data_IF_375638598118
#
_entry.id   IF_375638598118
#
_cell.length_a   1.000
_cell.length_b   1.000
_cell.length_c   1.000
_cell.angle_alpha   90.00
_cell.angle_beta   90.00
_cell.angle_gamma   90.00
#
_symmetry.space_group_name_H-M   'P 1'
#
loop_
_entity.id
_entity.type
_entity.pdbx_description
1 polymer ?
#
# COMPACT_ATOMS: atom_id res chain seq x y z
N UNK A 1 11.40 -4.27 -6.92
CA UNK A 1 10.47 -3.03 -7.79
C UNK A 1 11.98 -1.93 -7.71
N UNK A 2 11.72 -0.91 -8.67
CA UNK A 2 12.43 0.49 -9.05
C UNK A 2 11.43 1.54 -9.05
N UNK A 3 11.28 2.41 -8.13
CA UNK A 3 11.07 3.68 -8.99
C UNK A 3 11.80 4.44 -8.86
N UNK A 4 12.18 5.13 -10.04
CA UNK A 4 13.06 6.04 -10.87
C UNK A 4 12.58 7.21 -11.49
N UNK A 5 12.96 8.87 -10.19
CA UNK A 5 12.83 9.71 -11.29
C UNK A 5 11.44 10.20 -11.51
N UNK A 6 10.24 9.95 -10.53
CA UNK A 6 8.79 9.84 -10.66
C UNK A 6 8.53 11.41 -10.28
N UNK A 7 8.36 12.05 -11.83
CA UNK A 7 7.39 13.39 -11.68
C UNK A 7 6.22 13.93 -11.91
N UNK A 8 5.35 14.18 -11.33
CA UNK A 8 4.30 14.70 -11.80
C UNK A 8 3.68 16.19 -11.26
N UNK A 9 2.86 17.00 -12.20
CA UNK A 9 2.48 17.97 -12.04
C UNK A 9 0.78 18.28 -12.20
N UNK A 10 0.23 19.16 -11.67
CA UNK A 10 -1.03 19.20 -11.96
C UNK A 10 -1.82 20.90 -11.90
N UNK A 11 -2.33 21.18 -13.53
CA UNK A 11 -2.08 23.04 -13.36
C UNK A 11 -0.37 23.53 -13.69
N UNK A 12 0.82 22.88 -13.45
CA UNK A 12 1.91 23.73 -13.55
C UNK A 12 2.51 23.21 -12.09
N UNK A 13 1.63 22.99 -10.91
CA UNK A 13 2.42 22.66 -10.07
C UNK A 13 2.71 21.41 -9.56
N UNK A 14 3.89 21.35 -9.33
CA UNK A 14 4.59 19.88 -8.97
C UNK A 14 4.18 19.66 -7.55
N UNK A 15 3.72 18.20 -7.66
CA UNK A 15 2.88 17.26 -6.67
C UNK A 15 4.22 16.28 -6.71
N UNK A 16 4.81 15.50 -7.16
CA UNK A 16 6.18 14.48 -7.43
C UNK A 16 7.15 15.71 -7.63
N UNK A 17 8.33 15.47 -7.59
CA UNK A 17 9.43 16.07 -8.09
C UNK A 17 10.57 14.85 -7.64
N UNK A 18 10.95 14.08 -8.38
CA UNK A 18 12.33 13.00 -8.75
C UNK A 18 12.12 12.07 -7.73
N UNK A 19 11.04 11.12 -7.54
CA UNK A 19 10.88 10.46 -6.52
C UNK A 19 11.41 9.58 -7.22
N UNK A 20 12.54 9.19 -5.93
CA UNK A 20 13.34 7.41 -6.80
C UNK A 20 13.26 6.59 -5.39
N UNK A 21 13.15 5.52 -5.50
CA UNK A 21 13.40 4.45 -4.22
C UNK A 21 13.55 2.86 -4.99
N UNK A 22 14.22 2.25 -4.07
CA UNK A 22 13.86 0.32 -4.47
C UNK A 22 13.32 0.14 -3.30
N UNK A 23 12.40 -1.38 -3.66
CA UNK A 23 12.15 -2.74 -2.78
C UNK A 23 12.23 -3.75 -3.18
N UNK A 24 12.37 -4.62 -2.24
CA UNK A 24 13.19 -5.83 -2.60
C UNK A 24 11.79 -6.80 -2.32
N UNK A 25 12.10 -8.11 -2.92
CA UNK A 25 10.94 -8.70 -2.96
C UNK A 25 10.98 -9.43 -1.75
N UNK A 26 9.53 -9.55 -1.38
CA UNK A 26 9.52 -9.96 0.17
C UNK A 26 9.16 -8.93 1.46
N UNK A 27 9.42 -7.87 0.83
CA UNK A 27 9.39 -6.52 1.48
C UNK A 27 8.21 -5.97 1.63
N UNK A 28 8.21 -5.24 3.24
CA UNK A 28 7.16 -4.45 3.36
C UNK A 28 7.76 -3.05 3.63
N UNK A 29 7.64 -2.02 2.55
CA UNK A 29 7.71 -0.70 2.63
C UNK A 29 6.38 0.20 2.85
N UNK A 30 7.38 0.42 4.33
CA UNK A 30 5.76 2.11 4.34
C UNK A 30 6.74 2.96 3.41
N UNK A 31 5.70 3.88 2.97
CA UNK A 31 5.82 5.25 2.43
C UNK A 31 4.95 6.68 3.04
N UNK A 32 5.80 6.97 3.91
CA UNK A 32 5.19 8.00 5.17
C UNK A 32 5.56 9.77 4.59
N UNK A 33 4.58 10.12 5.27
CA UNK A 33 4.35 11.49 4.87
C UNK A 33 3.27 12.05 5.17
N UNK A 34 3.25 13.76 5.78
CA UNK A 34 1.74 14.50 5.79
C UNK A 34 0.71 14.11 4.74
N UNK A 35 -0.35 14.82 4.97
CA UNK A 35 -1.27 15.24 4.23
C UNK A 35 -1.07 15.50 3.50
N UNK A 36 -1.22 15.75 1.75
CA UNK A 36 -0.67 16.33 0.58
C UNK A 36 0.53 16.37 0.15
N UNK A 37 1.65 15.02 0.73
CA UNK A 37 3.25 15.14 0.42
C UNK A 37 2.87 14.25 -0.75
N UNK A 38 1.73 13.87 -1.25
CA UNK A 38 2.14 13.10 -2.85
C UNK A 38 1.96 11.37 -2.75
N UNK A 39 1.57 11.01 -1.53
CA UNK A 39 1.43 9.42 -1.20
C UNK A 39 0.62 9.03 -2.45
N UNK A 40 -0.68 9.21 -2.01
CA UNK A 40 -1.68 8.31 -3.46
C UNK A 40 -1.34 8.87 -4.32
N UNK A 41 -0.98 10.02 -5.11
CA UNK A 41 -0.16 10.30 -6.16
C UNK A 41 0.76 9.01 -6.95
N UNK A 42 1.64 9.36 -5.94
CA UNK A 42 2.65 8.57 -6.13
C UNK A 42 2.16 7.07 -6.28
N UNK A 43 1.41 5.93 -5.49
CA UNK A 43 0.80 5.14 -5.73
C UNK A 43 -0.14 4.89 -6.73
N UNK A 44 -0.63 5.89 -7.07
CA UNK A 44 -1.67 5.93 -8.39
C UNK A 44 -0.70 5.74 -9.95
N UNK A 45 0.35 6.55 -9.12
CA UNK A 45 1.87 7.02 -10.71
C UNK A 45 2.13 5.61 -10.57
N UNK A 46 2.91 5.18 -9.87
CA UNK A 46 3.16 3.70 -9.84
C UNK A 46 2.16 2.34 -10.16
N UNK A 47 1.31 2.27 -9.73
CA UNK A 47 0.55 1.19 -10.46
C UNK A 47 -0.30 1.69 -11.65
N UNK A 48 0.00 2.70 -12.34
CA UNK A 48 -0.15 3.03 -13.62
C UNK A 48 -1.89 3.62 -14.34
N UNK A 49 -2.16 4.25 -13.34
CA UNK A 49 -3.21 4.79 -13.35
C UNK A 49 -3.41 5.99 -13.65
N UNK A 50 -2.32 6.76 -12.79
CA UNK A 50 -2.44 8.42 -13.26
C UNK A 50 -0.63 8.13 -14.07
N UNK A 51 -0.92 8.66 -15.39
CA UNK A 51 0.85 9.40 -15.93
C UNK A 51 1.29 10.05 -15.17
N UNK A 52 2.98 9.82 -14.76
CA UNK A 52 3.47 10.28 -14.20
C UNK A 52 4.11 10.83 -15.82
N UNK A 53 4.43 12.71 -15.41
CA UNK A 53 4.79 13.22 -16.09
C UNK A 53 6.64 12.60 -16.58
N UNK A 54 7.69 12.37 -15.74
CA UNK A 54 8.72 11.91 -15.97
C UNK A 54 9.08 10.67 -14.78
N UNK A 55 10.04 9.72 -15.24
CA UNK A 55 10.18 8.59 -14.10
C UNK A 55 9.96 7.69 -15.04
N UNK A 56 10.27 6.04 -14.64
CA UNK A 56 10.27 4.97 -14.86
C UNK A 56 9.77 4.16 -13.90
N UNK A 57 9.27 2.87 -14.12
CA UNK A 57 9.03 1.63 -12.89
C UNK A 57 9.54 0.64 -13.23
N UNK A 58 10.28 -0.17 -12.92
CA UNK A 58 11.30 -1.47 -13.35
C UNK A 58 10.58 -2.67 -12.37
N UNK A 59 10.41 -3.68 -13.13
CA UNK A 59 10.66 -4.96 -12.37
C UNK A 59 11.73 -6.00 -12.71
N UNK A 60 12.14 -6.27 -11.64
CA UNK A 60 13.50 -7.20 -11.65
C UNK A 60 14.69 -6.70 -12.98
N UNK A 61 14.48 -5.44 -12.73
CA UNK A 61 15.66 -4.88 -13.84
C UNK A 61 14.95 -4.51 -15.11
N UNK A 62 13.54 -4.76 -15.32
CA UNK A 62 13.24 -4.50 -16.92
C UNK A 62 12.05 -3.23 -16.75
N UNK A 63 12.20 -2.78 -17.82
CA UNK A 63 11.22 -1.70 -17.74
C UNK A 63 9.46 -1.89 -17.80
N UNK A 64 9.07 -1.59 -16.62
CA UNK A 64 7.55 -1.40 -16.83
C UNK A 64 6.65 -0.28 -16.75
N UNK A 65 6.18 -0.51 -18.62
CA UNK A 65 5.22 0.55 -19.13
C UNK A 65 3.60 0.77 -18.57
N UNK A 66 3.27 1.80 -18.21
CA UNK A 66 1.72 1.49 -17.67
C UNK A 66 0.90 0.70 -17.95
N UNK A 67 0.79 0.92 -19.37
CA UNK A 67 -0.02 -0.52 -19.63
C UNK A 67 0.24 -1.91 -19.12
N UNK A 68 1.47 -2.41 -18.96
CA UNK A 68 1.27 -3.84 -18.35
C UNK A 68 1.53 -3.56 -16.64
N UNK A 69 1.75 -2.84 -15.84
CA UNK A 69 1.71 -2.50 -14.25
C UNK A 69 1.31 -3.59 -13.87
N UNK A 70 -0.40 -3.32 -14.13
CA UNK A 70 -1.51 -4.76 -13.74
C UNK A 70 -0.83 -6.28 -14.25
N UNK A 71 -0.47 -6.72 -14.46
CA UNK A 71 0.25 -7.47 -15.05
C UNK A 71 1.25 -8.35 -13.61
N UNK A 72 2.20 -7.31 -12.99
CA UNK A 72 3.01 -7.47 -11.64
C UNK A 72 2.33 -6.91 -10.43
N UNK A 73 1.77 -5.64 -10.70
CA UNK A 73 0.92 -5.20 -9.66
C UNK A 73 -0.65 -4.92 -9.16
N UNK A 74 -1.10 -4.72 -8.16
CA UNK A 74 -2.36 -4.53 -7.90
C UNK A 74 -2.68 -3.46 -6.73
N UNK A 75 -3.13 -2.71 -7.44
CA UNK A 75 -3.80 -1.34 -6.12
C UNK A 75 -4.63 -1.26 -5.50
N UNK A 76 -4.79 -1.13 -3.95
CA UNK A 76 -6.20 -1.11 -3.55
C UNK A 76 -5.90 -0.17 -3.18
N UNK A 77 -6.95 1.43 -3.23
CA UNK A 77 -7.00 2.36 -3.16
C UNK A 77 -8.03 2.52 -1.84
N UNK A 78 -7.49 3.81 -1.07
CA UNK A 78 -8.03 4.29 0.63
C UNK A 78 -9.79 4.03 0.20
N UNK A 79 -10.64 4.54 -1.27
CA UNK A 79 -11.65 5.06 -0.71
C UNK A 79 -12.67 4.40 -2.12
N UNK A 80 -13.00 3.24 -2.42
CA UNK A 80 -13.55 3.26 -4.03
C UNK A 80 -14.53 1.84 -3.14
N UNK A 81 -15.80 1.91 -3.95
CA UNK A 81 -17.01 1.16 -3.85
C UNK A 81 -17.40 0.14 -4.92
N UNK A 82 -15.84 -0.71 -5.57
CA UNK A 82 -16.47 -1.28 -6.95
C UNK A 82 -17.85 -2.53 -6.85
N UNK A 83 -18.78 -2.24 -7.58
CA UNK A 83 -19.57 -3.10 -7.85
C UNK A 83 -21.02 -2.78 -6.89
N UNK A 84 -21.16 -1.70 -6.18
CA UNK A 84 -21.89 -0.95 -5.05
C UNK A 84 -23.07 -2.10 -4.66
N UNK A 85 -23.74 -2.18 -5.51
CA UNK A 85 -24.90 -3.09 -5.92
C UNK A 85 -25.00 -4.78 -5.59
N UNK A 86 -24.22 -4.97 -6.04
CA UNK A 86 -23.76 -6.34 -5.36
C UNK A 86 -23.27 -6.11 -4.25
N UNK A 87 -23.40 -8.03 -3.43
CA UNK A 87 -23.38 -8.07 -2.07
C UNK A 87 -21.89 -8.55 -1.99
N UNK A 88 -21.24 -8.37 -1.25
CA UNK A 88 -19.79 -8.46 -0.56
C UNK A 88 -19.52 -9.45 -1.06
N UNK A 89 -20.09 -10.66 -0.83
CA UNK A 89 -19.91 -12.79 -1.54
C UNK A 89 -19.72 -12.33 -2.83
N UNK A 90 -20.78 -12.13 -3.34
CA UNK A 90 -20.62 -12.22 -4.78
C UNK A 90 -19.30 -11.73 -5.19
N UNK A 91 -19.00 -10.18 -5.08
CA UNK A 91 -17.83 -9.51 -5.40
C UNK A 91 -16.82 -10.43 -4.87
N UNK A 92 -16.37 -10.74 -3.50
CA UNK A 92 -15.19 -11.36 -3.28
C UNK A 92 -15.21 -13.26 -4.19
N UNK A 93 -16.46 -13.51 -4.48
CA UNK A 93 -16.34 -15.01 -5.75
C UNK A 93 -16.02 -14.67 -6.93
N UNK A 94 -16.25 -13.43 -7.49
CA UNK A 94 -16.06 -12.67 -8.91
C UNK A 94 -14.40 -12.94 -8.72
N UNK A 95 -13.91 -12.38 -7.77
CA UNK A 95 -12.32 -12.20 -7.75
C UNK A 95 -11.65 -13.48 -7.52
N UNK A 96 -12.03 -14.37 -6.54
CA UNK A 96 -11.50 -15.91 -6.71
C UNK A 96 -11.34 -16.43 -7.75
N UNK A 97 -12.45 -16.02 -8.27
CA UNK A 97 -13.36 -16.97 -9.88
C UNK A 97 -11.77 -16.52 -10.93
N UNK A 98 -12.26 -15.06 -11.32
CA UNK A 98 -11.02 -14.29 -12.08
C UNK A 98 -10.23 -14.79 -11.99
N UNK A 99 -8.97 -14.61 -10.71
CA UNK A 99 -7.95 -14.59 -10.30
C UNK A 99 -7.65 -16.33 -10.53
N UNK A 100 -8.56 -17.08 -10.48
CA UNK A 100 -8.48 -18.88 -10.04
C UNK A 100 -7.93 -19.10 -8.60
N UNK A 101 -8.03 -18.31 -7.77
CA UNK A 101 -8.07 -19.03 -6.06
C UNK A 101 -8.92 -20.07 -5.80
N UNK A 102 -7.87 -20.58 -5.24
CA UNK A 102 -8.42 -22.14 -4.32
C UNK A 102 -9.85 -20.95 -3.23
N UNK A 103 -10.74 -22.37 -3.20
CA UNK A 103 -12.13 -21.96 -2.46
C UNK A 103 -11.36 -21.31 -0.89
N UNK A 104 -10.42 -22.48 -0.46
CA UNK A 104 -9.94 -22.51 0.99
C UNK A 104 -8.96 -21.00 0.91
N UNK A 105 -8.63 -20.31 0.17
CA UNK A 105 -8.05 -19.08 0.40
C UNK A 105 -9.02 -17.81 0.67
N UNK A 106 -10.30 -17.69 0.15
CA UNK A 106 -11.07 -16.76 0.10
C UNK A 106 -11.84 -16.84 1.61
N UNK A 107 -12.52 -18.14 1.76
CA UNK A 107 -12.69 -18.82 3.50
C UNK A 107 -12.12 -17.87 4.47
N UNK A 108 -10.59 -18.44 4.24
CA UNK A 108 -9.23 -17.65 5.35
C UNK A 108 -9.27 -16.09 4.97
N UNK A 109 -9.53 -15.48 4.04
CA UNK A 109 -9.53 -13.68 3.99
C UNK A 109 -11.21 -13.60 4.99
N UNK A 110 -12.21 -14.48 4.28
CA UNK A 110 -13.22 -13.65 5.32
C UNK A 110 -12.84 -13.85 6.61
N UNK A 111 -12.47 -14.96 7.22
CA UNK A 111 -12.17 -15.01 8.45
C UNK A 111 -11.03 -14.25 9.21
N UNK A 112 -10.23 -13.91 8.35
CA UNK A 112 -9.11 -13.15 9.37
C UNK A 112 -9.40 -11.69 9.11
N UNK A 113 -10.11 -11.40 7.83
CA UNK A 113 -10.96 -9.84 7.75
C UNK A 113 -11.89 -9.48 8.85
N UNK A 114 -12.42 -11.09 9.13
CA UNK A 114 -13.61 -10.60 9.80
C UNK A 114 -15.07 -10.03 9.25
N UNK A 115 -14.70 -10.43 8.08
CA UNK A 115 -15.99 -10.09 6.87
C UNK A 115 -17.17 -10.79 7.09
N UNK A 116 -17.60 -12.07 7.61
CA UNK A 116 -18.62 -12.74 7.72
C UNK A 116 -19.95 -11.77 7.99
N UNK A 117 -20.05 -10.93 8.91
CA UNK A 117 -21.14 -10.77 9.08
C UNK A 117 -21.93 -9.54 7.92
N UNK A 118 -20.45 -8.79 7.13
CA UNK A 118 -20.63 -8.09 5.65
C UNK A 118 -21.01 -9.25 4.32
N UNK A 119 -21.23 -10.46 4.46
CA UNK A 119 -21.36 -11.04 3.15
C UNK A 119 -22.00 -11.03 2.58
N UNK A 120 -23.23 -10.63 3.11
CA UNK A 120 -24.51 -10.03 2.25
C UNK A 120 -25.20 -9.16 2.32
N UNK A 121 -24.63 -8.14 2.62
CA UNK A 121 -24.90 -6.60 2.66
C UNK A 121 -24.33 -6.25 1.09
N UNK A 122 -25.17 -5.47 0.31
CA UNK A 122 -24.34 -4.84 -0.79
C UNK A 122 -22.51 -3.68 -0.32
N UNK A 123 -22.58 -3.73 -1.55
CA UNK A 123 -20.83 -3.00 -1.00
C UNK A 123 -20.84 -1.73 -0.82
N UNK A 124 -21.86 -1.32 -1.23
CA UNK A 124 -22.21 -0.14 -1.44
C UNK A 124 -22.50 0.36 0.22
N UNK A 125 -23.69 -0.22 0.97
CA UNK A 125 -23.69 -0.05 2.14
C UNK A 125 -22.57 -0.59 3.24
N UNK A 126 -21.51 -1.00 3.21
CA UNK A 126 -20.27 -1.26 3.94
C UNK A 126 -20.38 -0.13 4.60
N UNK A 127 -19.78 0.19 6.16
CA UNK A 127 -19.55 0.76 6.88
C UNK A 127 -18.07 1.16 5.95
N UNK A 128 -17.31 2.22 6.68
CA UNK A 128 -15.76 2.42 6.29
C UNK A 128 -14.82 1.34 7.12
N UNK A 129 -14.85 0.43 8.10
CA UNK A 129 -14.32 -0.29 8.11
C UNK A 129 -14.15 -1.73 7.56
N UNK A 130 -15.34 -1.93 7.29
CA UNK A 130 -16.12 -2.76 6.61
C UNK A 130 -15.55 -3.00 5.16
N UNK A 131 -15.80 -1.82 4.34
CA UNK A 131 -15.34 -1.48 3.15
C UNK A 131 -13.65 -1.84 3.01
N UNK A 132 -13.07 -1.27 3.97
CA UNK A 132 -11.64 -1.18 3.93
C UNK A 132 -11.02 -2.85 3.80
N UNK A 133 -11.81 -3.71 4.94
CA UNK A 133 -11.36 -5.04 5.21
C UNK A 133 -11.71 -5.79 4.14
N UNK A 134 -13.35 -5.20 2.80
CA UNK A 134 -13.27 -6.16 1.97
C UNK A 134 -12.12 -5.57 0.82
N UNK A 135 -11.89 -4.16 0.62
CA UNK A 135 -10.80 -3.74 -0.38
C UNK A 135 -9.73 -5.02 0.02
N UNK A 136 -8.99 -4.69 1.10
CA UNK A 136 -8.15 -5.58 1.50
C UNK A 136 -8.04 -7.01 0.88
N UNK A 137 -9.23 -7.92 1.51
CA UNK A 137 -9.56 -8.99 0.57
C UNK A 137 -9.30 -9.59 -0.96
N UNK A 138 -10.19 -8.29 -1.58
CA UNK A 138 -9.96 -8.56 -2.87
C UNK A 138 -8.06 -7.91 -3.65
N UNK A 139 -7.83 -7.03 -2.86
CA UNK A 139 -6.04 -7.08 -2.86
C UNK A 139 -5.66 -8.41 -2.91
N UNK A 140 -5.91 -9.03 -1.74
CA UNK A 140 -5.19 -10.37 -1.22
C UNK A 140 -5.64 -11.55 -1.97
N UNK A 141 -6.55 -11.41 -2.65
CA UNK A 141 -7.28 -12.47 -3.70
C UNK A 141 -6.35 -12.06 -5.10
N UNK A 142 -6.00 -11.18 -5.37
CA UNK A 142 -4.93 -10.72 -6.75
C UNK A 142 -3.72 -11.50 -6.71
N UNK A 143 -3.58 -12.46 -7.71
CA UNK A 143 -2.38 -13.35 -7.44
C UNK A 143 -1.32 -12.06 -7.68
N UNK A 144 -0.56 -11.46 -7.39
CA UNK A 144 0.23 -9.88 -7.68
C UNK A 144 1.34 -10.02 -7.04
N UNK A 145 2.51 -10.46 -7.95
CA UNK A 145 4.19 -10.18 -6.83
C UNK A 145 4.08 -9.18 -5.94
N UNK A 146 3.49 -7.59 -6.47
CA UNK A 146 3.54 -6.57 -5.38
C UNK A 146 1.72 -6.09 -5.61
N UNK A 147 1.92 -5.79 -4.10
CA UNK A 147 0.39 -5.02 -3.40
C UNK A 147 1.37 -3.46 -3.25
N UNK A 148 0.15 -2.53 -3.78
CA UNK A 148 0.46 -1.31 -3.37
C UNK A 148 -0.93 -0.93 -2.83
N UNK A 149 -0.75 -0.35 -1.31
CA UNK A 149 -2.41 -0.31 -0.82
C UNK A 149 -2.27 1.27 -0.21
N UNK A 150 -2.90 1.92 -0.25
CA UNK A 150 -3.20 3.60 0.19
C UNK A 150 -3.87 3.14 1.58
N UNK A 151 -3.64 3.35 2.70
CA UNK A 151 -3.89 3.82 3.82
C UNK A 151 -4.35 2.78 4.41
N UNK A 152 -4.05 1.26 4.45
CA UNK A 152 -4.60 0.07 4.89
C UNK A 152 -5.30 -0.56 6.05
N UNK A 153 -4.30 0.65 7.00
CA UNK A 153 -5.15 0.84 8.60
C UNK A 153 -6.29 1.20 8.87
N UNK A 154 -6.68 2.52 8.32
CA UNK A 154 -7.66 3.44 8.24
C UNK A 154 -8.72 2.83 8.41
N UNK A 155 -9.48 3.60 9.84
CA UNK A 155 -10.76 2.73 10.24
C UNK A 155 -10.84 1.75 11.04
N UNK A 156 -9.91 1.19 11.44
CA UNK A 156 -9.77 -0.10 12.53
C UNK A 156 -9.54 0.39 13.69
N UNK A 157 -9.74 -0.74 14.49
CA UNK A 157 -9.18 -0.54 16.36
C UNK A 157 -7.88 -1.09 16.20
N UNK A 158 -7.58 -1.33 17.50
CA UNK A 158 -6.15 -1.61 17.80
C UNK A 158 -6.37 -3.33 17.65
N UNK A 159 -7.02 -3.93 17.54
CA UNK A 159 -6.74 -5.66 17.68
C UNK A 159 -7.01 -5.92 16.31
N UNK A 160 -8.13 -4.78 15.89
CA UNK A 160 -8.30 -5.27 13.76
C UNK A 160 -6.92 -5.07 13.38
N UNK A 161 -5.93 -3.71 13.65
CA UNK A 161 -4.97 -3.32 12.85
C UNK A 161 -3.90 -4.40 12.94
N UNK A 162 -4.21 -4.75 14.32
CA UNK A 162 -2.74 -5.98 14.17
C UNK A 162 -3.00 -7.57 13.77
N UNK A 163 -4.39 -8.09 13.63
CA UNK A 163 -4.58 -8.91 12.67
C UNK A 163 -4.05 -8.96 11.22
N UNK A 164 -4.54 -7.24 10.59
CA UNK A 164 -4.09 -7.19 9.31
C UNK A 164 -2.33 -7.02 9.05
N UNK A 165 -2.29 -6.25 10.10
CA UNK A 165 -0.10 -6.48 10.06
C UNK A 165 -0.01 -7.79 9.80
N UNK A 166 -0.44 -9.12 11.05
CA UNK A 166 -0.09 -10.12 10.87
C UNK A 166 -0.36 -10.94 9.87
N UNK A 167 -1.24 -10.48 8.83
CA UNK A 167 -1.73 -10.84 7.40
C UNK A 167 -0.42 -10.41 6.39
N UNK A 168 -0.77 -9.13 6.58
CA UNK A 168 0.27 -8.54 5.38
C UNK A 168 2.03 -9.35 5.83
N UNK A 169 2.07 -9.67 6.71
CA UNK A 169 3.73 -10.15 7.22
C UNK A 169 3.54 -11.61 6.65
N UNK A 170 2.69 -12.07 6.81
CA UNK A 170 2.48 -13.57 6.33
C UNK A 170 2.66 -13.40 4.92
N UNK A 171 2.20 -12.47 3.69
CA UNK A 171 1.84 -12.50 2.74
C UNK A 171 3.49 -11.78 2.49
N UNK A 172 4.17 -11.37 3.02
CA UNK A 172 6.00 -10.67 2.68
C UNK A 172 6.47 -11.77 3.08
N UNK A 173 6.59 -12.85 3.77
CA UNK A 173 7.33 -14.17 4.25
C UNK A 173 6.88 -15.02 2.83
N UNK A 174 5.61 -15.17 2.35
CA UNK A 174 5.36 -15.83 1.36
C UNK A 174 5.71 -15.38 -0.29
N UNK A 175 6.59 -14.32 0.26
CA UNK A 175 7.42 -13.97 -1.23
C UNK A 175 6.51 -12.82 -2.03
N UNK A 176 5.29 -12.02 -1.29
CA UNK A 176 4.84 -10.70 -1.89
C UNK A 176 5.31 -9.50 -1.55
N UNK A 177 5.83 -8.62 -2.37
CA UNK A 177 6.37 -7.13 -1.86
C UNK A 177 5.09 -6.65 -1.82
N UNK A 178 4.92 -5.72 -0.66
CA UNK A 178 4.16 -4.95 0.11
C UNK A 178 4.80 -3.27 -0.02
N UNK A 179 3.68 -2.42 -0.44
CA UNK A 179 4.27 -1.06 -0.35
C UNK A 179 2.83 -0.68 0.29
N UNK A 180 2.97 0.05 1.39
CA UNK A 180 1.96 0.85 2.01
C UNK A 180 1.96 2.25 2.27
N UNK A 181 1.07 3.11 2.05
CA UNK A 181 1.39 4.40 2.51
C UNK A 181 0.69 4.08 4.09
N UNK A 182 1.34 5.04 5.00
CA UNK A 182 1.00 4.81 6.34
C UNK A 182 1.14 5.88 6.86
N UNK A 183 -0.01 6.90 7.67
CA UNK A 183 -0.06 8.00 8.56
C UNK A 183 0.38 7.82 9.87
N UNK A 184 0.05 6.75 10.32
CA UNK A 184 0.05 6.77 11.76
C UNK A 184 1.28 5.92 11.43
N UNK A 185 2.63 6.75 12.41
CA UNK A 185 4.23 6.59 12.11
C UNK A 185 4.23 5.13 13.27
N UNK A 186 3.52 4.98 14.61
CA UNK A 186 3.69 3.60 15.01
C UNK A 186 3.23 2.62 14.27
N UNK A 187 2.27 2.36 13.56
CA UNK A 187 1.83 1.57 12.78
C UNK A 187 2.95 1.08 12.00
N UNK A 188 3.55 2.19 11.39
CA UNK A 188 4.44 1.99 9.98
C UNK A 188 5.67 1.34 10.99
N UNK A 189 6.20 2.27 11.93
CA UNK A 189 7.34 1.43 12.43
C UNK A 189 7.07 -0.26 12.86
N UNK A 190 5.80 -1.01 13.11
CA UNK A 190 5.53 -1.89 13.65
C UNK A 190 5.76 -3.05 12.27
N UNK A 191 5.29 -2.78 11.24
CA UNK A 191 4.45 -3.41 9.91
C UNK A 191 5.66 -3.52 8.98
N UNK A 192 6.35 -1.87 8.70
CA UNK A 192 7.28 -1.58 7.62
C UNK A 192 8.75 -2.20 8.38
N UNK A 193 9.52 -2.94 7.07
CA UNK A 193 10.73 -3.45 7.51
C UNK A 193 11.65 -2.06 6.94
N UNK A 194 11.23 -0.86 5.59
CA UNK A 194 11.79 0.03 5.72
C UNK A 194 10.92 1.27 5.44
N UNK A 195 11.92 2.55 5.22
CA UNK A 195 10.42 3.29 5.31
C UNK A 195 11.11 4.33 4.11
N UNK A 196 10.34 4.84 3.32
CA UNK A 196 10.55 5.94 2.38
C UNK A 196 9.62 7.54 2.72
N UNK A 197 10.60 8.40 3.42
CA UNK A 197 9.74 9.35 4.17
C UNK A 197 9.45 10.27 2.80
N UNK A 198 8.59 11.21 2.62
CA UNK A 198 8.32 11.53 1.79
C UNK A 198 7.21 12.98 2.09
N UNK A 199 8.10 14.31 1.85
CA UNK A 199 7.70 15.71 2.54
C UNK A 199 7.73 16.63 0.63
N UNK A 200 6.82 17.17 0.19
CA UNK A 200 6.60 18.33 -0.61
C UNK A 200 6.94 17.86 -1.81
N UNK A 201 6.55 16.38 -2.31
CA UNK A 201 6.73 15.46 -3.37
C UNK A 201 8.13 15.22 -3.60
N UNK A 202 8.94 15.03 -2.79
CA UNK A 202 10.45 14.51 -2.58
C UNK A 202 10.72 14.03 -1.83
N UNK A 203 11.05 12.77 -1.97
CA UNK A 203 12.17 11.61 -0.91
C UNK A 203 13.32 12.45 -0.08
N UNK A 204 12.75 12.15 1.27
CA UNK A 204 13.53 12.79 2.25
C UNK A 204 14.50 11.76 2.73
N UNK A 205 14.43 10.62 2.67
CA UNK A 205 14.93 9.69 3.18
C UNK A 205 14.02 8.07 2.80
N UNK A 206 15.40 7.29 2.56
CA UNK A 206 14.96 5.73 2.59
C UNK A 206 15.70 4.62 3.30
N UNK A 207 15.15 3.79 3.82
CA UNK A 207 15.91 3.01 5.00
C UNK A 207 15.20 2.29 5.84
N UNK A 208 16.23 1.85 6.95
CA UNK A 208 15.33 1.20 8.02
C UNK A 208 15.16 2.25 8.86
N UNK A 209 14.20 2.30 10.28
CA UNK A 209 14.52 3.12 10.94
C UNK A 209 15.61 3.65 11.71
N UNK A 210 16.66 2.32 11.65
CA UNK A 210 18.07 2.86 12.60
C UNK A 210 18.92 3.42 11.32
N UNK A 211 18.77 3.02 9.92
CA UNK A 211 19.64 4.14 9.08
C UNK A 211 18.78 5.30 8.63
N UNK A 212 17.77 5.52 9.05
CA UNK A 212 16.76 6.95 9.13
C UNK A 212 17.52 7.86 10.48
N UNK A 213 17.41 7.21 11.51
CA UNK A 213 17.75 7.54 13.39
C UNK A 213 19.41 8.04 12.62
N UNK A 214 20.35 7.19 11.92
CA UNK A 214 21.53 7.99 11.84
C UNK A 214 22.09 8.70 10.65
N UNK A 215 21.35 8.94 10.13
CA UNK A 215 21.53 10.08 8.50
C UNK A 215 20.39 11.25 9.23
N UNK A 216 20.10 10.94 10.25
CA UNK A 216 19.42 12.55 11.21
C UNK A 216 20.45 13.06 12.21
N UNK A 217 21.42 12.29 12.35
CA UNK A 217 22.42 12.23 13.57
C UNK A 217 21.62 12.45 15.13
N UNK A 218 20.88 11.32 14.78
CA UNK A 218 19.72 11.22 16.36
C UNK A 218 20.12 10.17 17.23
N UNK A 219 19.86 10.04 18.40
CA UNK A 219 20.42 8.77 19.20
C UNK A 219 19.24 7.37 18.86
N UNK A 220 20.23 6.30 18.84
CA UNK A 220 19.54 4.65 18.25
C UNK A 220 18.04 4.80 19.14
N UNK A 221 17.89 5.39 19.78
CA UNK A 221 16.39 5.49 20.89
C UNK A 221 15.40 5.71 20.12
N UNK A 222 15.92 6.50 19.11
CA UNK A 222 14.89 8.26 19.04
C UNK A 222 13.58 7.00 18.28
N UNK A 223 12.58 7.99 18.68
CA UNK A 223 11.33 7.39 17.47
C UNK A 223 10.88 7.76 16.35
N UNK A 224 10.54 6.63 15.45
CA UNK A 224 10.05 7.64 14.27
C UNK A 224 9.75 9.00 14.03
N UNK A 225 8.91 9.52 14.99
CA UNK A 225 8.46 10.63 14.37
C UNK A 225 8.93 11.37 15.04
N UNK A 226 10.58 11.72 15.57
CA UNK A 226 11.62 12.76 16.00
C UNK A 226 12.86 12.16 14.84
N UNK A 227 12.63 11.28 14.16
CA UNK A 227 12.82 11.05 13.32
C UNK A 227 12.63 11.86 11.77
N UNK A 228 11.48 11.64 11.47
CA UNK A 228 10.49 12.00 10.63
C UNK A 228 10.69 13.74 10.39
N UNK A 229 10.47 14.34 11.73
CA UNK A 229 10.73 16.07 11.76
C UNK A 229 12.22 16.13 11.57
N UNK A 230 13.39 15.53 12.14
CA UNK A 230 14.55 15.86 12.10
C UNK A 230 15.02 16.00 10.63
N UNK A 231 14.51 15.03 9.51
CA UNK A 231 14.87 15.00 7.99
C UNK A 231 13.77 15.45 7.09
N UNK A 232 12.51 15.83 7.31
CA UNK A 232 11.56 16.87 6.76
C UNK A 232 11.47 18.65 6.71
#
# INVERSE_FOLDING_TARGET
MTVGGIGKAFGGEPVLADVSFEVASGEILGLIGPNGAGKTTLLECIAGLLPSDAGEVQWRGTSLPPARRKEQLFYVPEAISPYPDQTTMEVLKFFRETYRQAPGRLEHLVRALGLEPALAKPVGALSKGYRRRFLLALGLLAPRPVLLMDEPFDGFDLRQTRGVMNLLRQEAVDGRTLVLSIHQLGDAQRVCDRLVLLSGGRVMGVGTLAELTAAARLPIDTGLEEVFLALT
#
